data_IF_285472611143
#
_entry.id   IF_285472611143
#
_cell.length_a   1.000
_cell.length_b   1.000
_cell.length_c   1.000
_cell.angle_alpha   90.00
_cell.angle_beta   90.00
_cell.angle_gamma   90.00
#
_symmetry.space_group_name_H-M   'P 1'
#
loop_
_entity.id
_entity.type
_entity.pdbx_description
1 polymer ?
#
# COMPACT_ATOMS: atom_id res chain seq x y z
N UNK A 1 1.02 6.23 -5.57
CA UNK A 1 0.20 6.26 -6.45
C UNK A 1 -0.71 6.42 -7.06
N UNK A 2 -0.79 6.86 -8.49
CA UNK A 2 -2.32 7.65 -8.92
C UNK A 2 -2.80 6.21 -9.12
N UNK A 3 -4.34 6.53 -9.71
CA UNK A 3 -5.30 5.09 -10.07
C UNK A 3 -4.75 5.01 -11.31
N UNK A 4 -4.69 5.70 -12.25
CA UNK A 4 -4.24 5.46 -13.57
C UNK A 4 -2.66 4.18 -13.47
N UNK A 5 -2.17 4.49 -13.00
CA UNK A 5 -0.69 3.58 -12.61
C UNK A 5 -0.74 2.22 -12.45
N UNK A 6 -1.87 2.31 -11.14
CA UNK A 6 -2.45 1.04 -10.59
C UNK A 6 -3.13 0.45 -12.01
N UNK A 7 -3.89 0.86 -12.32
CA UNK A 7 -4.57 0.09 -13.67
C UNK A 7 -3.50 -0.66 -14.51
N UNK A 8 -2.62 0.15 -15.00
CA UNK A 8 -1.81 -0.24 -16.27
C UNK A 8 -1.06 -1.50 -15.52
N UNK A 9 -0.91 -1.83 -14.45
CA UNK A 9 -0.37 -3.31 -13.93
C UNK A 9 -1.22 -4.23 -13.89
N UNK A 10 -0.34 -5.14 -14.54
CA UNK A 10 -1.40 -6.78 -14.91
C UNK A 10 -1.97 -7.03 -13.17
N UNK A 11 -3.19 -8.02 -13.25
CA UNK A 11 -3.47 -8.74 -12.24
C UNK A 11 -2.32 -9.09 -11.47
N UNK A 12 -1.47 -10.09 -11.73
CA UNK A 12 -0.19 -10.68 -10.67
C UNK A 12 0.25 -9.63 -10.45
N UNK A 13 0.98 -8.48 -11.51
CA UNK A 13 1.87 -7.37 -10.30
C UNK A 13 1.53 -6.80 -10.01
N UNK A 14 0.16 -6.53 -10.17
CA UNK A 14 -1.02 -6.33 -8.86
C UNK A 14 -1.11 -6.88 -7.33
N UNK A 15 -1.17 -8.24 -7.69
CA UNK A 15 -0.80 -8.80 -6.67
C UNK A 15 0.50 -8.77 -5.55
N UNK A 16 1.46 -8.60 -6.21
CA UNK A 16 2.66 -8.76 -5.86
C UNK A 16 3.17 -7.06 -5.35
N UNK A 17 2.56 -6.39 -6.02
CA UNK A 17 2.49 -4.63 -5.27
C UNK A 17 1.95 -4.68 -4.08
N UNK A 18 0.56 -5.49 -4.08
CA UNK A 18 0.20 -5.16 -2.60
C UNK A 18 0.47 -5.59 -1.74
N UNK A 19 0.92 -7.28 -2.18
CA UNK A 19 1.97 -7.77 -0.65
C UNK A 19 3.06 -7.26 -0.28
N UNK A 20 3.82 -6.87 -1.14
CA UNK A 20 4.82 -5.73 -0.88
C UNK A 20 4.65 -4.77 0.09
N UNK A 21 3.20 -3.98 -0.67
CA UNK A 21 3.25 -2.82 0.19
C UNK A 21 2.66 -3.05 1.52
N UNK A 22 1.54 -4.23 1.72
CA UNK A 22 1.42 -4.11 3.15
C UNK A 22 1.80 -5.15 4.02
N UNK A 23 3.22 -5.38 3.39
CA UNK A 23 5.01 -6.14 4.54
C UNK A 23 5.70 -4.23 4.84
N UNK A 24 5.60 -3.70 3.75
CA UNK A 24 6.56 -2.13 4.00
C UNK A 24 5.13 -1.99 4.95
N UNK A 25 3.91 -1.63 4.59
CA UNK A 25 2.80 -0.79 5.99
C UNK A 25 3.25 -1.36 7.36
N UNK A 26 3.03 -2.81 7.44
CA UNK A 26 3.42 -3.53 8.87
C UNK A 26 4.70 -2.99 9.86
N UNK A 27 5.66 -3.32 8.59
CA UNK A 27 7.12 -2.77 9.04
C UNK A 27 7.28 -1.23 9.80
N UNK A 28 6.46 -0.47 8.51
CA UNK A 28 6.63 1.09 8.90
C UNK A 28 5.46 1.34 10.55
N UNK A 29 4.52 0.62 10.68
CA UNK A 29 3.95 0.80 11.60
C UNK A 29 4.47 0.10 12.81
N UNK A 30 5.48 -1.07 12.64
CA UNK A 30 6.32 -1.23 14.24
C UNK A 30 7.36 -0.28 14.43
N UNK A 31 7.57 0.04 13.09
CA UNK A 31 8.68 1.06 13.78
C UNK A 31 8.27 2.22 14.32
N UNK A 32 7.09 2.50 13.62
CA UNK A 32 6.87 4.11 14.80
C UNK A 32 6.65 3.61 15.66
N UNK A 33 6.08 2.29 16.55
CA UNK A 33 5.27 2.15 17.84
C UNK A 33 6.79 1.83 18.73
N UNK A 34 7.71 1.55 18.12
CA UNK A 34 9.22 1.72 18.76
C UNK A 34 9.89 3.16 18.82
N UNK A 35 9.42 3.65 17.66
CA UNK A 35 10.07 5.32 17.75
C UNK A 35 9.11 5.75 16.95
N UNK A 36 8.39 6.55 17.76
CA UNK A 36 7.16 7.50 17.31
C UNK A 36 7.30 8.99 17.02
N UNK A 37 9.20 9.20 16.47
CA UNK A 37 9.21 10.01 16.18
C UNK A 37 9.40 10.44 14.28
N UNK A 38 8.89 9.37 13.68
CA UNK A 38 8.63 9.62 12.50
C UNK A 38 7.14 10.24 12.44
N UNK A 39 7.29 10.68 10.34
CA UNK A 39 6.07 11.22 10.43
C UNK A 39 4.73 10.33 10.40
N UNK A 40 3.59 10.34 11.04
CA UNK A 40 2.85 9.57 11.16
C UNK A 40 1.80 9.62 9.18
N UNK A 41 1.72 11.09 9.00
CA UNK A 41 1.48 10.94 7.45
C UNK A 41 2.11 9.75 6.57
N UNK A 42 3.37 9.87 6.42
CA UNK A 42 3.48 8.62 5.81
C UNK A 42 2.78 7.33 5.74
N UNK A 43 2.33 6.99 7.05
CA UNK A 43 1.68 5.87 7.50
C UNK A 43 -0.15 6.03 6.47
N UNK A 44 -0.29 7.00 6.53
CA UNK A 44 -1.83 7.39 6.03
C UNK A 44 -1.63 7.14 4.76
N UNK A 45 -0.55 8.06 4.17
CA UNK A 45 -0.93 7.70 2.70
C UNK A 45 -0.44 6.32 1.95
N UNK A 46 0.72 5.23 3.03
CA UNK A 46 1.01 4.54 2.28
C UNK A 46 -0.83 3.57 2.73
N UNK A 47 -1.28 3.54 3.44
CA UNK A 47 -2.75 3.12 4.04
C UNK A 47 -3.66 3.22 2.97
N UNK A 48 -3.45 4.27 2.46
CA UNK A 48 -4.31 4.56 1.50
C UNK A 48 -3.91 4.21 -0.42
N UNK A 49 -2.99 4.30 -0.11
CA UNK A 49 -2.83 3.53 -1.69
C UNK A 49 -2.70 1.80 -1.56
N UNK A 50 -2.92 1.40 -0.54
CA UNK A 50 -2.96 -0.03 -0.16
C UNK A 50 -4.44 -0.34 -0.86
N UNK A 51 -5.39 0.36 0.21
CA UNK A 51 -6.75 0.61 -0.15
C UNK A 51 -7.18 0.61 -1.64
N UNK A 52 -6.68 1.61 -2.70
CA UNK A 52 -6.34 1.65 -3.64
C UNK A 52 -6.19 0.16 -5.01
N UNK A 53 -5.41 -0.02 -4.55
CA UNK A 53 -4.54 -1.39 -4.70
C UNK A 53 -5.88 -2.12 -5.14
N UNK A 54 -5.69 -2.15 -3.74
CA UNK A 54 -6.96 -3.59 -3.14
C UNK A 54 -8.75 -3.39 -3.68
N UNK A 55 -8.47 -2.31 -3.91
CA UNK A 55 -10.05 -1.54 -4.35
C UNK A 55 -9.84 -2.19 -5.85
N UNK A 56 -9.14 -1.92 -6.59
CA UNK A 56 -8.95 -2.44 -8.45
C UNK A 56 -8.54 -3.57 -8.03
N UNK A 57 -7.31 -4.74 -7.34
CA UNK A 57 -7.72 -5.55 -7.61
C UNK A 57 -9.25 -6.65 -7.32
N UNK A 58 -10.03 -6.18 -6.55
CA UNK A 58 -11.30 -6.56 -5.66
C UNK A 58 -12.24 -6.64 -7.10
N UNK A 59 -12.17 -5.13 -7.93
CA UNK A 59 -12.97 -4.53 -9.07
C UNK A 59 -12.43 -5.82 -10.06
N UNK A 60 -11.23 -6.34 -10.49
CA UNK A 60 -11.11 -6.86 -11.35
C UNK A 60 -11.22 -8.67 -11.43
N UNK A 61 -12.01 -9.13 -10.30
CA UNK A 61 -12.44 -10.80 -9.58
C UNK A 61 -13.73 -10.56 -10.41
#
# INVERSE_FOLDING_TARGET
MKIAEIRELSTAELKERVEAEVTRYAQMKLNHAISPLENPESLKQLRREIARMKGELRSRN
#
